data_IF_165891599450
#
_entry.id   IF_165891599450
#
_cell.length_a   1.000
_cell.length_b   1.000
_cell.length_c   1.000
_cell.angle_alpha   90.00
_cell.angle_beta   90.00
_cell.angle_gamma   90.00
#
_symmetry.space_group_name_H-M   'P 1'
#
loop_
_entity.id
_entity.type
_entity.pdbx_description
1 polymer ?
#
# COMPACT_ATOMS: atom_id res chain seq x y z
N UNK A 1 -17.92 26.00 -15.92
CA UNK A 1 -19.09 26.24 -14.74
C UNK A 1 -19.86 24.51 -14.44
N UNK A 2 -19.93 23.83 -15.82
CA UNK A 2 -20.52 22.69 -15.76
C UNK A 2 -19.71 21.39 -15.21
N UNK A 3 -18.19 21.87 -15.25
CA UNK A 3 -17.68 20.99 -14.90
C UNK A 3 -17.17 20.96 -13.15
N UNK A 4 -17.15 22.18 -12.63
CA UNK A 4 -17.34 22.41 -11.32
C UNK A 4 -18.71 21.57 -10.02
N UNK A 5 -19.82 21.98 -11.28
CA UNK A 5 -21.24 21.18 -10.33
C UNK A 5 -21.04 19.89 -10.11
N UNK A 6 -20.59 19.15 -11.79
CA UNK A 6 -20.18 17.57 -11.64
C UNK A 6 -19.12 16.89 -10.57
N UNK A 7 -18.41 17.62 -10.11
CA UNK A 7 -17.59 17.56 -9.06
C UNK A 7 -17.96 17.65 -7.54
N UNK A 8 -18.94 18.49 -7.36
CA UNK A 8 -19.90 18.92 -6.18
C UNK A 8 -20.64 18.00 -6.14
N UNK A 9 -21.34 16.93 -7.44
CA UNK A 9 -22.70 16.13 -7.09
C UNK A 9 -22.44 14.46 -6.55
N UNK A 10 -21.35 14.21 -6.55
CA UNK A 10 -21.02 12.85 -6.08
C UNK A 10 -20.63 13.46 -4.72
N UNK A 11 -22.50 13.70 -4.12
CA UNK A 11 -22.11 13.56 -2.56
C UNK A 11 -22.74 12.52 -2.34
N UNK A 12 -21.65 11.26 -2.24
CA UNK A 12 -21.77 9.80 -1.40
C UNK A 12 -21.03 10.21 -0.37
N UNK A 13 -21.35 10.18 0.71
CA UNK A 13 -20.95 9.84 2.22
C UNK A 13 -19.41 8.98 1.88
N UNK A 14 -18.45 9.71 1.85
CA UNK A 14 -16.77 9.13 2.04
C UNK A 14 -16.97 7.71 3.14
N UNK A 15 -16.37 6.80 2.71
CA UNK A 15 -16.58 5.70 4.00
C UNK A 15 -15.80 6.41 5.08
N UNK A 16 -16.16 6.14 6.19
CA UNK A 16 -15.31 6.80 7.78
C UNK A 16 -14.09 6.09 7.49
N UNK A 17 -13.34 7.17 6.96
CA UNK A 17 -12.02 6.88 7.44
C UNK A 17 -10.85 6.15 8.48
N UNK A 18 -10.42 5.14 7.74
CA UNK A 18 -9.41 4.59 9.19
C UNK A 18 -7.82 5.21 9.18
N UNK A 19 -6.98 5.47 10.30
CA UNK A 19 -5.94 5.52 10.51
C UNK A 19 -5.19 4.51 10.52
N UNK A 20 -4.33 4.15 9.87
CA UNK A 20 -3.24 3.04 9.61
C UNK A 20 -1.86 3.31 10.32
N UNK A 21 -1.20 2.91 11.12
CA UNK A 21 -0.02 2.73 11.44
C UNK A 21 0.37 1.25 10.02
N UNK A 22 2.28 2.13 10.09
CA UNK A 22 2.89 1.59 8.91
C UNK A 22 4.63 1.24 9.69
N UNK A 23 4.76 -0.02 10.24
CA UNK A 23 5.89 -0.23 11.07
C UNK A 23 6.85 0.36 10.07
N UNK A 24 8.28 1.27 10.57
CA UNK A 24 9.16 1.80 9.64
C UNK A 24 10.47 1.59 10.34
N UNK A 25 11.51 0.69 10.16
CA UNK A 25 12.74 0.73 10.77
C UNK A 25 13.47 -0.29 9.88
N UNK A 26 14.76 -0.35 11.05
CA UNK A 26 15.87 -1.54 10.56
C UNK A 26 15.34 -2.49 10.37
N UNK A 27 15.40 -3.16 9.15
CA UNK A 27 15.23 -4.60 8.91
C UNK A 27 13.48 -4.54 8.37
N UNK A 28 12.90 -3.59 8.00
CA UNK A 28 11.34 -3.41 6.62
C UNK A 28 12.63 -3.31 5.44
N UNK A 29 11.64 -4.11 4.56
CA UNK A 29 12.18 -3.52 3.25
C UNK A 29 11.54 -2.30 2.43
N UNK A 30 12.27 -1.60 2.24
CA UNK A 30 11.88 -0.45 1.43
C UNK A 30 10.64 -0.09 0.74
N UNK A 31 11.06 -1.20 -0.59
CA UNK A 31 10.03 -1.44 -1.21
C UNK A 31 8.55 -1.94 -1.38
N UNK A 32 8.57 -2.63 -0.14
CA UNK A 32 6.89 -2.99 0.54
C UNK A 32 6.33 -1.86 1.47
N UNK A 33 7.03 -1.25 2.41
CA UNK A 33 6.86 -0.89 3.52
C UNK A 33 6.78 0.55 3.41
N UNK A 34 7.70 1.23 2.36
CA UNK A 34 7.47 2.54 1.88
C UNK A 34 7.20 3.30 1.32
N UNK A 35 6.31 1.75 -0.24
CA UNK A 35 6.03 2.61 -1.23
C UNK A 35 4.88 2.01 -1.48
N UNK A 36 4.68 0.50 -1.88
CA UNK A 36 3.37 -0.58 -1.68
C UNK A 36 2.53 -0.34 -0.77
N UNK A 37 2.79 -0.56 0.07
CA UNK A 37 1.79 -0.12 1.41
C UNK A 37 1.12 0.83 1.93
N UNK A 38 1.37 1.70 1.66
CA UNK A 38 1.04 3.08 1.68
C UNK A 38 -0.14 3.63 0.32
N UNK A 39 0.54 3.04 -0.86
CA UNK A 39 -0.35 2.73 -1.83
C UNK A 39 -1.73 2.13 -1.77
N UNK A 40 -1.34 1.48 -1.46
CA UNK A 40 -2.27 0.23 -0.75
C UNK A 40 -3.57 0.36 0.09
N UNK A 41 -3.34 1.23 1.45
CA UNK A 41 -4.21 1.89 2.43
C UNK A 41 -4.57 2.87 1.62
N UNK A 42 -3.96 4.21 0.38
CA UNK A 42 -4.24 5.08 0.38
C UNK A 42 -5.43 4.66 -0.71
N UNK A 43 -5.50 4.03 -1.89
CA UNK A 43 -6.15 3.18 -2.95
C UNK A 43 -7.50 2.81 -2.12
N UNK A 44 -7.70 2.46 -0.77
CA UNK A 44 -8.62 1.92 -0.06
C UNK A 44 -9.44 3.02 0.54
N UNK A 45 -8.74 4.47 0.96
CA UNK A 45 -9.14 5.40 1.10
C UNK A 45 -8.96 6.33 2.66
N UNK A 46 -8.14 5.12 2.73
CA UNK A 46 -7.26 5.16 4.38
C UNK A 46 -6.40 6.28 4.39
N UNK A 47 -5.78 6.60 6.09
CA UNK A 47 -5.13 7.33 6.54
C UNK A 47 -4.19 6.51 6.77
N UNK A 48 -2.80 6.70 6.47
CA UNK A 48 -1.86 6.10 7.36
C UNK A 48 -0.77 7.19 8.12
N UNK A 49 0.13 6.36 9.06
CA UNK A 49 1.37 7.14 9.26
C UNK A 49 2.53 5.77 9.81
N UNK A 50 3.51 6.22 9.16
CA UNK A 50 5.13 5.54 9.60
C UNK A 50 5.63 5.82 11.30
N UNK A 51 5.55 4.68 11.76
CA UNK A 51 5.74 4.26 13.54
C UNK A 51 7.32 3.75 13.13
N UNK A 52 8.18 3.97 13.98
CA UNK A 52 9.04 3.03 14.52
C UNK A 52 8.89 2.42 15.97
N UNK A 53 10.42 1.55 16.09
CA UNK A 53 10.40 0.60 16.82
C UNK A 53 10.40 1.57 18.57
N UNK A 54 10.98 2.70 18.58
CA UNK A 54 11.04 3.96 19.56
C UNK A 54 9.50 4.39 19.91
N UNK A 55 8.79 4.47 18.93
CA UNK A 55 7.61 4.86 19.26
C UNK A 55 6.28 3.72 19.32
N UNK A 56 6.46 2.65 19.56
CA UNK A 56 5.76 1.78 19.90
C UNK A 56 6.03 1.57 21.56
N UNK A 57 7.81 1.35 21.72
CA UNK A 57 7.92 1.40 23.23
C UNK A 57 7.78 2.26 23.81
N UNK A 58 7.51 3.37 23.63
CA UNK A 58 7.10 4.85 23.89
C UNK A 58 5.81 4.65 24.36
N UNK A 59 4.81 3.37 23.95
CA UNK A 59 3.41 3.59 24.14
C UNK A 59 2.58 4.05 22.93
N UNK A 60 3.27 4.58 22.02
CA UNK A 60 2.41 5.09 21.00
C UNK A 60 1.18 4.74 19.71
N UNK A 61 0.69 3.52 20.35
CA UNK A 61 -0.32 2.33 19.77
C UNK A 61 -1.07 3.00 20.25
N UNK A 62 -1.42 3.34 21.85
CA UNK A 62 -3.03 3.43 22.45
C UNK A 62 -2.42 4.70 23.30
N UNK A 63 -3.21 5.45 23.67
CA UNK A 63 -3.51 6.76 24.43
C UNK A 63 -4.36 6.74 25.66
N UNK A 64 -4.53 6.94 26.68
CA UNK A 64 -5.34 6.57 27.36
C UNK A 64 -6.10 5.34 27.66
N UNK A 65 -5.64 4.34 27.45
CA UNK A 65 -6.28 3.36 27.65
C UNK A 65 -7.45 3.16 25.83
N UNK A 66 -6.42 3.82 24.99
CA UNK A 66 -7.73 3.64 23.70
C UNK A 66 -6.72 3.81 23.18
N UNK A 67 -7.02 3.38 21.40
CA UNK A 67 -5.78 2.99 20.43
C UNK A 67 -6.09 4.54 19.74
N UNK A 68 -4.62 4.54 18.81
CA UNK A 68 -4.56 5.83 18.63
C UNK A 68 -5.17 5.31 17.07
N UNK A 69 -4.75 4.20 16.37
CA UNK A 69 -4.97 3.49 15.28
C UNK A 69 -5.82 2.62 14.95
N UNK A 70 -6.55 2.35 13.79
CA UNK A 70 -7.49 0.95 13.80
C UNK A 70 -6.28 -0.12 13.65
N UNK A 71 -5.65 0.28 12.98
CA UNK A 71 -4.82 -0.95 12.37
C UNK A 71 -3.16 -0.79 12.38
N UNK A 72 -2.49 -2.35 13.06
CA UNK A 72 -0.51 -1.96 12.46
C UNK A 72 -0.45 -2.90 11.42
N UNK A 73 0.29 -2.30 10.43
CA UNK A 73 0.88 -3.35 9.56
C UNK A 73 2.05 -2.98 9.76
N UNK A 74 2.36 -4.38 9.71
CA UNK A 74 4.09 -4.48 9.64
C UNK A 74 4.55 -5.51 8.83
N UNK A 75 5.29 -4.72 7.58
CA UNK A 75 5.95 -5.01 6.27
C UNK A 75 6.89 -6.64 6.34
N UNK A 76 7.06 -7.07 5.22
CA UNK A 76 8.04 -7.90 5.12
C UNK A 76 9.82 -7.82 5.72
N UNK A 77 10.67 -8.13 5.19
CA UNK A 77 12.05 -8.25 5.79
C UNK A 77 13.07 -9.12 6.90
N UNK A 78 13.31 -8.35 7.61
CA UNK A 78 13.94 -9.12 8.74
C UNK A 78 13.51 -9.07 10.13
N UNK A 79 12.61 -9.96 10.80
CA UNK A 79 11.83 -9.95 11.70
C UNK A 79 13.02 -9.98 12.95
N UNK A 80 14.35 -10.33 13.38
CA UNK A 80 15.16 -10.44 14.20
C UNK A 80 15.37 -8.68 14.69
N UNK A 81 15.43 -7.70 13.83
CA UNK A 81 15.44 -6.34 13.62
C UNK A 81 14.53 -5.61 14.43
N UNK A 82 13.24 -6.06 13.87
CA UNK A 82 12.23 -5.25 14.53
C UNK A 82 11.82 -5.58 16.33
N UNK A 83 12.24 -7.25 16.78
CA UNK A 83 12.59 -7.47 18.21
C UNK A 83 13.14 -6.44 18.86
N UNK A 84 14.58 -6.42 17.69
CA UNK A 84 16.09 -5.43 18.60
C UNK A 84 15.59 -3.58 18.64
N UNK A 85 14.18 -3.36 17.99
CA UNK A 85 14.11 -1.52 17.88
C UNK A 85 12.80 -1.68 18.87
N UNK A 86 11.46 -2.45 19.12
CA UNK A 86 10.44 -2.46 19.79
C UNK A 86 10.71 -2.87 21.12
N UNK A 87 11.05 -3.59 21.41
CA UNK A 87 11.60 -4.04 22.96
C UNK A 87 12.59 -5.33 23.30
N UNK A 88 13.47 -5.28 23.00
CA UNK A 88 14.61 -6.36 22.65
C UNK A 88 13.92 -7.91 22.77
N UNK A 89 15.13 -8.81 22.48
CA UNK A 89 15.08 -10.68 21.89
C UNK A 89 14.10 -11.47 23.23
N UNK A 90 13.78 -10.65 24.43
CA UNK A 90 13.41 -11.28 25.62
C UNK A 90 12.16 -11.53 25.60
N UNK A 91 11.12 -10.65 25.14
CA UNK A 91 9.67 -10.97 25.25
C UNK A 91 8.96 -10.04 26.44
N UNK A 92 9.77 -9.28 27.45
CA UNK A 92 9.58 -8.30 28.12
C UNK A 92 9.78 -6.96 28.27
N UNK A 93 10.00 -6.61 26.42
CA UNK A 93 10.01 -5.04 26.40
C UNK A 93 8.70 -4.84 26.26
N UNK A 94 8.75 -3.62 26.57
CA UNK A 94 7.45 -2.24 26.58
C UNK A 94 6.86 -2.34 25.40
N UNK A 95 7.47 -2.32 24.15
CA UNK A 95 6.66 -2.39 23.15
C UNK A 95 6.23 -3.91 22.83
N UNK A 96 6.57 -4.98 23.29
CA UNK A 96 6.12 -6.53 22.91
C UNK A 96 4.62 -6.60 23.59
N UNK A 97 4.70 -5.82 25.02
CA UNK A 97 3.12 -5.44 25.18
C UNK A 97 2.05 -4.65 24.86
N UNK A 98 2.86 -3.70 24.24
CA UNK A 98 2.31 -2.31 23.79
C UNK A 98 1.03 -3.49 22.58
N UNK A 99 2.00 -3.67 21.52
CA UNK A 99 1.69 -4.18 20.29
C UNK A 99 0.13 -5.57 20.85
N UNK A 100 0.42 -6.41 21.78
CA UNK A 100 -0.39 -7.22 22.61
C UNK A 100 -1.31 -6.48 22.67
N UNK A 101 -1.24 -5.58 23.73
CA UNK A 101 -2.42 -4.91 23.80
C UNK A 101 -3.12 -3.87 23.36
N UNK A 102 -2.47 -3.22 22.06
CA UNK A 102 -3.37 -2.79 21.33
C UNK A 102 -4.22 -3.84 20.58
N UNK A 103 -3.86 -4.84 19.87
CA UNK A 103 -4.70 -6.01 19.57
C UNK A 103 -5.87 -6.23 20.46
N UNK A 104 -5.52 -6.59 21.54
CA UNK A 104 -6.09 -6.99 22.52
C UNK A 104 -7.73 -6.02 22.70
N UNK A 105 -6.88 -4.89 22.28
CA UNK A 105 -8.29 -3.54 22.59
C UNK A 105 -8.75 -3.46 20.87
N UNK A 106 -8.82 -4.48 20.57
CA UNK A 106 -9.82 -3.92 18.99
C UNK A 106 -8.87 -3.65 18.14
N UNK A 107 -7.44 -2.88 17.98
CA UNK A 107 -6.75 -2.74 17.05
C UNK A 107 -6.50 -3.81 16.15
N UNK A 108 -6.80 -3.84 14.75
CA UNK A 108 -5.73 -4.86 13.57
C UNK A 108 -4.86 -4.81 13.61
N UNK A 109 -4.02 -6.29 13.48
CA UNK A 109 -2.99 -6.35 12.86
C UNK A 109 -2.85 -7.13 11.42
N UNK A 110 -1.36 -6.38 10.47
CA UNK A 110 -1.82 -7.37 9.23
C UNK A 110 -0.02 -7.55 8.97
N UNK A 111 0.65 -8.52 9.12
CA UNK A 111 1.87 -8.70 9.30
C UNK A 111 1.68 -9.42 7.49
N UNK A 112 3.24 -9.25 6.70
CA UNK A 112 3.67 -9.83 5.68
C UNK A 112 5.07 -10.19 6.15
N UNK A 113 5.23 -11.59 5.09
CA UNK A 113 6.46 -12.55 5.29
C UNK A 113 7.02 -11.98 7.40
N UNK A 114 8.21 -11.21 7.24
CA UNK A 114 8.44 -10.84 9.03
C UNK A 114 7.96 -10.49 9.79
N UNK A 115 6.89 -9.98 9.12
CA UNK A 115 5.69 -9.45 10.03
C UNK A 115 4.67 -10.73 10.34
N UNK A 116 4.83 -11.65 9.90
CA UNK A 116 4.23 -12.72 9.92
C UNK A 116 4.87 -13.81 11.11
N UNK A 117 6.18 -14.06 10.48
CA UNK A 117 6.57 -14.63 11.76
C UNK A 117 6.88 -13.83 12.78
N UNK A 118 6.59 -12.53 13.06
CA UNK A 118 7.20 -11.74 14.31
C UNK A 118 5.62 -12.12 15.08
N UNK A 119 4.59 -11.68 14.92
CA UNK A 119 3.28 -12.01 15.42
C UNK A 119 3.39 -14.06 15.26
N UNK A 120 4.49 -14.54 15.20
CA UNK A 120 4.00 -15.98 16.01
C UNK A 120 4.67 -16.34 16.86
N UNK A 121 4.21 -17.26 17.57
CA UNK A 121 5.04 -17.47 18.93
C UNK A 121 6.25 -18.19 18.18
N UNK A 122 6.65 -18.82 18.13
CA UNK A 122 7.71 -19.42 17.52
C UNK A 122 7.93 -18.89 15.61
N UNK A 123 8.84 -19.35 15.39
CA UNK A 123 9.50 -19.02 13.85
C UNK A 123 10.57 -20.48 14.24
N UNK A 124 10.34 -20.62 12.83
CA UNK A 124 11.49 -22.14 12.46
C UNK A 124 11.82 -21.19 11.27
N UNK A 125 13.07 -21.17 11.40
CA UNK A 125 14.16 -20.42 10.15
C UNK A 125 14.80 -21.71 9.43
N UNK A 126 15.02 -22.47 8.70
CA UNK A 126 15.63 -23.55 8.52
C UNK A 126 15.56 -24.76 9.51
N UNK A 127 16.52 -24.87 9.65
CA UNK A 127 16.29 -26.10 10.76
C UNK A 127 16.50 -25.59 12.55
N UNK A 128 16.43 -24.20 12.56
CA UNK A 128 16.13 -23.38 14.11
C UNK A 128 15.06 -23.15 14.10
N UNK A 129 14.48 -23.05 15.39
CA UNK A 129 13.26 -22.80 16.38
C UNK A 129 13.27 -21.57 17.08
N UNK A 130 13.31 -20.61 16.97
CA UNK A 130 13.07 -19.41 17.90
C UNK A 130 11.86 -18.83 18.46
N UNK A 131 11.99 -18.82 20.14
CA UNK A 131 10.60 -17.86 20.25
C UNK A 131 11.00 -16.48 19.87
N UNK A 132 9.49 -16.37 19.50
CA UNK A 132 9.18 -14.65 18.96
C UNK A 132 8.67 -14.01 20.39
N UNK A 133 8.92 -13.13 20.38
CA UNK A 133 8.22 -12.08 21.62
C UNK A 133 6.96 -11.72 21.48
N UNK A 134 6.02 -11.12 20.34
CA UNK A 134 5.13 -10.65 20.14
C UNK A 134 3.86 -12.01 20.83
N UNK A 135 3.95 -12.98 19.76
CA UNK A 135 2.89 -14.13 20.37
C UNK A 135 1.62 -13.77 20.09
N UNK A 136 1.40 -12.81 19.13
CA UNK A 136 -0.08 -12.66 18.73
C UNK A 136 -0.53 -14.10 17.86
N UNK A 137 -0.28 -14.66 17.05
CA UNK A 137 -0.16 -15.93 16.80
C UNK A 137 0.46 -17.04 17.65
N UNK A 138 -0.81 -18.35 18.47
CA UNK A 138 -0.40 -19.53 19.09
C UNK A 138 0.02 -20.39 18.25
N UNK A 139 1.00 -20.56 17.12
CA UNK A 139 1.42 -21.14 16.33
C UNK A 139 3.11 -20.86 15.66
N UNK A 140 3.36 -21.49 14.52
CA UNK A 140 4.64 -21.95 14.09
C UNK A 140 4.76 -21.13 12.92
N UNK A 141 5.66 -19.83 12.51
CA UNK A 141 5.61 -19.79 11.28
C UNK A 141 7.30 -20.20 10.51
N UNK A 142 6.84 -20.90 9.43
CA UNK A 142 7.92 -21.53 8.76
C UNK A 142 8.98 -21.18 7.86
N UNK A 143 9.33 -21.23 7.79
CA UNK A 143 10.64 -20.91 6.08
C UNK A 143 12.08 -21.20 6.29
N UNK A 144 12.80 -21.18 5.05
CA UNK A 144 12.23 -21.14 3.92
C UNK A 144 11.43 -22.36 3.61
N UNK A 145 10.76 -22.10 2.47
CA UNK A 145 9.79 -23.82 1.98
C UNK A 145 10.53 -24.48 1.38
N UNK A 146 10.41 -25.85 1.39
CA UNK A 146 11.34 -26.76 1.07
C UNK A 146 11.65 -26.06 -0.87
N UNK A 147 10.46 -26.00 -1.54
CA UNK A 147 10.01 -26.09 -2.74
C UNK A 147 10.56 -24.52 -3.13
N UNK A 148 10.57 -23.24 -2.17
CA UNK A 148 11.33 -21.87 -2.45
C UNK A 148 12.50 -22.37 -2.19
N UNK A 149 13.63 -23.14 -2.99
CA UNK A 149 14.60 -23.54 -2.10
C UNK A 149 15.58 -21.79 -2.09
N UNK A 150 16.40 -22.03 -1.39
CA UNK A 150 17.61 -20.71 -1.49
C UNK A 150 18.65 -21.30 -2.65
N UNK A 151 19.24 -20.09 -3.26
CA UNK A 151 20.04 -20.58 -4.24
C UNK A 151 21.48 -21.44 -3.28
N UNK A 152 21.98 -21.93 -4.17
CA UNK A 152 23.45 -21.89 -3.33
C UNK A 152 24.14 -20.76 -3.75
N UNK A 153 24.98 -20.54 -2.10
CA UNK A 153 25.60 -19.29 -1.51
C UNK A 153 25.42 -18.46 -0.74
N UNK A 154 24.32 -19.03 -0.03
CA UNK A 154 24.17 -18.32 1.46
C UNK A 154 22.88 -18.06 1.94
N UNK A 155 23.07 -18.02 3.56
CA UNK A 155 22.17 -18.23 4.82
C UNK A 155 21.03 -16.90 4.50
N UNK A 156 21.70 -16.18 3.21
CA UNK A 156 21.22 -14.87 3.41
C UNK A 156 19.86 -14.62 1.94
N UNK A 157 20.53 -15.90 1.41
CA UNK A 157 19.79 -15.38 -0.12
C UNK A 157 18.76 -16.60 -0.05
N UNK A 158 17.03 -16.06 0.60
CA UNK A 158 15.92 -16.91 0.89
C UNK A 158 15.80 -17.26 -1.45
N UNK A 159 15.26 -18.24 -2.05
CA UNK A 159 14.68 -18.36 -2.95
C UNK A 159 13.58 -17.38 -2.98
N UNK A 160 13.92 -15.95 -3.97
CA UNK A 160 13.03 -15.36 -4.57
C UNK A 160 12.34 -16.19 -5.67
N UNK A 161 10.80 -16.31 -5.63
CA UNK A 161 10.26 -16.90 -7.04
C UNK A 161 8.72 -16.52 -6.86
N UNK A 162 8.01 -16.96 -7.56
CA UNK A 162 6.74 -16.75 -6.71
C UNK A 162 5.69 -17.87 -6.41
N UNK A 163 4.61 -17.38 -5.56
CA UNK A 163 4.24 -18.89 -4.98
C UNK A 163 2.77 -18.85 -5.94
N UNK A 164 2.34 -19.94 -5.99
CA UNK A 164 0.66 -20.51 -6.25
C UNK A 164 -0.13 -20.20 -5.01
N UNK A 165 -1.29 -19.05 -5.34
CA UNK A 165 -1.80 -19.06 -3.93
C UNK A 165 -3.38 -19.66 -4.44
N UNK A 166 -3.90 -20.41 -3.80
CA UNK A 166 -5.10 -21.04 -4.05
C UNK A 166 -6.04 -19.79 -2.98
N UNK A 167 -6.81 -19.16 -3.27
CA UNK A 167 -7.69 -18.49 -3.32
C UNK A 167 -9.28 -18.85 -2.81
N UNK A 168 -9.79 -19.80 -2.63
CA UNK A 168 -10.63 -20.78 -3.08
C UNK A 168 -11.69 -20.14 -1.42
N UNK A 169 -11.14 -19.26 -0.32
CA UNK A 169 -11.98 -18.69 0.69
C UNK A 169 -13.08 -17.54 0.37
N UNK A 170 -13.70 -17.69 0.28
CA UNK A 170 -15.45 -16.81 0.31
C UNK A 170 -14.82 -15.09 0.31
N UNK A 171 -14.26 -15.14 2.22
CA UNK A 171 -13.70 -13.74 2.45
C UNK A 171 -13.32 -13.06 1.47
N UNK A 172 -12.63 -13.71 0.54
CA UNK A 172 -11.63 -12.99 -0.72
C UNK A 172 -12.71 -12.88 -2.30
N UNK A 173 -13.87 -13.37 -2.25
CA UNK A 173 -14.49 -13.40 -3.26
C UNK A 173 -14.97 -11.96 -4.28
N UNK A 174 -15.33 -10.72 -2.65
CA UNK A 174 -15.94 -9.76 -3.14
C UNK A 174 -15.29 -8.96 -3.76
N UNK A 175 -13.57 -9.59 -4.11
CA UNK A 175 -12.08 -8.19 -4.16
C UNK A 175 -12.02 -8.37 -6.18
N UNK A 176 -12.96 -10.16 -6.93
CA UNK A 176 -12.96 -10.19 -7.99
C UNK A 176 -11.37 -10.17 -8.24
N UNK A 177 -10.67 -11.11 -7.44
CA UNK A 177 -9.82 -11.95 -7.42
C UNK A 177 -9.63 -13.24 -8.21
N UNK A 178 -9.15 -13.73 -8.77
CA UNK A 178 -8.78 -14.95 -9.82
C UNK A 178 -8.72 -15.99 -8.48
N UNK A 179 -9.40 -17.26 -8.66
CA UNK A 179 -9.29 -18.78 -7.72
C UNK A 179 -7.50 -18.63 -7.24
N UNK A 180 -6.73 -18.13 -8.37
CA UNK A 180 -5.48 -18.48 -8.03
C UNK A 180 -4.54 -17.34 -8.24
N UNK A 181 -3.21 -17.11 -7.50
CA UNK A 181 -2.71 -15.99 -7.97
C UNK A 181 -1.51 -15.70 -7.40
N UNK A 182 -0.68 -15.35 -8.11
CA UNK A 182 0.86 -16.06 -7.96
C UNK A 182 2.01 -14.72 -7.36
N UNK A 183 1.77 -14.31 -6.02
CA UNK A 183 2.63 -13.08 -5.70
C UNK A 183 4.07 -13.45 -5.58
N UNK A 184 4.58 -12.67 -5.38
CA UNK A 184 6.18 -13.01 -4.71
C UNK A 184 6.37 -13.39 -3.44
N UNK A 185 7.20 -14.61 -3.58
CA UNK A 185 7.65 -15.35 -2.35
C UNK A 185 9.11 -15.13 -2.05
N UNK A 186 9.50 -14.34 -1.20
CA UNK A 186 10.82 -14.27 -0.67
C UNK A 186 11.10 -14.28 1.12
N UNK A 187 11.06 -15.69 0.90
CA UNK A 187 11.65 -16.12 2.46
C UNK A 187 9.96 -16.50 3.13
N UNK A 188 9.04 -16.05 2.83
CA UNK A 188 7.48 -16.24 4.07
C UNK A 188 7.28 -17.29 3.96
N UNK A 189 6.69 -17.56 5.23
CA UNK A 189 6.15 -18.74 5.71
C UNK A 189 5.19 -19.34 5.96
N UNK A 190 4.97 -21.10 5.65
CA UNK A 190 3.75 -21.38 5.74
C UNK A 190 3.16 -21.11 7.33
N UNK A 191 2.48 -21.42 7.58
CA UNK A 191 1.67 -20.91 8.75
C UNK A 191 1.13 -21.99 9.82
N UNK A 192 1.36 -22.59 10.99
CA UNK A 192 0.87 -24.28 11.64
C UNK A 192 0.17 -23.59 12.99
N UNK A 193 -0.76 -23.84 12.85
CA UNK A 193 -1.65 -23.56 14.69
C UNK A 193 -1.07 -24.57 15.36
N UNK A 194 -0.59 -24.36 16.55
CA UNK A 194 0.09 -25.21 17.67
C UNK A 194 -0.82 -26.63 17.87
N UNK A 195 -2.64 -25.97 18.25
CA UNK A 195 -3.03 -26.94 18.32
C UNK A 195 -4.47 -26.85 17.21
N UNK A 196 -4.80 -27.60 16.46
CA UNK A 196 -5.84 -27.55 15.67
C UNK A 196 -7.32 -27.89 16.44
N UNK A 197 -7.54 -28.43 17.30
CA UNK A 197 -8.39 -28.26 17.83
C UNK A 197 -9.38 -27.39 18.79
N UNK A 198 -7.98 -26.10 18.77
CA UNK A 198 -8.14 -25.27 19.60
C UNK A 198 -7.82 -24.10 18.98
N UNK A 199 -8.79 -23.61 17.65
CA UNK A 199 -8.12 -22.68 17.00
C UNK A 199 -8.42 -21.42 18.06
N UNK A 200 -7.90 -20.56 17.47
CA UNK A 200 -8.21 -18.83 18.24
C UNK A 200 -9.72 -18.05 17.48
N UNK A 201 -10.67 -17.73 18.06
CA UNK A 201 -11.85 -17.32 17.32
C UNK A 201 -12.00 -16.57 15.99
N UNK A 202 -12.74 -17.09 15.67
CA UNK A 202 -12.99 -16.42 13.78
C UNK A 202 -11.77 -16.92 13.15
N UNK A 203 -10.62 -17.89 13.64
CA UNK A 203 -9.70 -18.23 12.97
C UNK A 203 -10.05 -18.74 11.37
N UNK A 204 -9.37 -18.34 10.13
CA UNK A 204 -10.20 -19.16 9.04
C UNK A 204 -8.34 -19.36 8.30
N UNK A 205 -8.35 -19.91 7.49
CA UNK A 205 -7.10 -20.41 6.14
C UNK A 205 -7.78 -19.34 5.03
N UNK A 206 -7.40 -18.19 5.04
CA UNK A 206 -7.57 -17.06 3.55
C UNK A 206 -6.74 -17.69 2.09
N UNK A 207 -5.89 -18.26 2.66
CA UNK A 207 -5.02 -18.71 1.41
C UNK A 207 -4.13 -19.89 1.35
N UNK A 208 -3.71 -21.21 0.64
CA UNK A 208 -2.94 -21.84 0.68
C UNK A 208 -2.19 -21.61 -0.42
N UNK A 209 -0.51 -22.62 -0.54
CA UNK A 209 0.58 -22.36 -1.15
C UNK A 209 -0.17 -24.00 -1.76
N UNK A 210 0.03 -23.66 -3.65
CA UNK A 210 -0.86 -24.59 -4.08
C UNK A 210 0.53 -25.70 -4.12
N UNK A 211 1.45 -25.29 -3.88
CA UNK A 211 2.80 -26.35 -4.12
C UNK A 211 2.81 -27.40 -3.23
N UNK A 212 2.38 -27.09 -2.14
CA UNK A 212 2.40 -28.11 -0.82
C UNK A 212 0.99 -28.36 0.33
N UNK A 213 -0.37 -27.05 -0.13
CA UNK A 213 -1.55 -27.08 0.54
C UNK A 213 -1.22 -26.25 1.78
N UNK A 214 0.07 -25.97 2.05
CA UNK A 214 -0.05 -25.18 4.09
C UNK A 214 -0.81 -24.13 3.35
N UNK A 215 -0.99 -23.94 5.18
CA UNK A 215 -1.68 -22.18 4.80
C UNK A 215 -0.76 -21.07 4.86
N UNK A 216 -0.72 -20.15 4.18
CA UNK A 216 0.27 -19.24 2.89
C UNK A 216 -0.43 -18.18 4.19
N UNK A 217 -2.06 -17.71 3.81
CA UNK A 217 -2.56 -16.58 4.78
C UNK A 217 -3.85 -16.82 5.48
N UNK A 218 -3.86 -16.71 6.84
CA UNK A 218 -4.83 -16.64 7.33
C UNK A 218 -4.96 -15.34 8.44
N UNK A 219 -6.44 -15.52 9.22
CA UNK A 219 -7.23 -14.75 9.94
C UNK A 219 -7.76 -14.72 11.34
N UNK A 220 -7.65 -14.22 12.45
CA UNK A 220 -8.63 -14.17 13.24
C UNK A 220 -8.61 -13.39 14.33
N UNK A 221 -9.51 -13.38 15.49
CA UNK A 221 -9.63 -12.83 16.49
C UNK A 221 -8.26 -13.17 17.27
N UNK A 222 -7.99 -12.01 17.97
CA UNK A 222 -6.76 -12.34 19.43
C UNK A 222 -7.42 -11.62 20.39
N UNK A 223 -7.36 -13.02 21.32
CA UNK A 223 -7.58 -12.90 22.58
C UNK A 223 -8.84 -13.67 22.93
N UNK A 224 -9.72 -12.63 22.42
CA UNK A 224 -11.28 -12.66 22.56
C UNK A 224 -11.75 -12.48 21.26
N UNK A 225 -12.97 -12.41 20.95
CA UNK A 225 -14.53 -12.09 20.20
C UNK A 225 -13.95 -10.54 19.73
N UNK A 226 -13.85 -10.08 21.07
CA UNK A 226 -13.85 -8.22 20.89
C UNK A 226 -12.46 -7.96 20.37
N UNK A 227 -11.06 -8.91 20.46
CA UNK A 227 -10.41 -8.54 20.36
C UNK A 227 -9.83 -8.21 18.61
N UNK A 228 -8.84 -7.23 18.49
CA UNK A 228 -8.41 -6.84 16.68
C UNK A 228 -8.54 -8.01 16.20
N UNK A 229 -8.86 -7.80 14.67
CA UNK A 229 -8.48 -8.85 13.69
C UNK A 229 -7.02 -9.48 13.54
N UNK A 230 -6.23 -10.20 13.53
CA UNK A 230 -5.00 -10.34 13.56
C UNK A 230 -4.81 -11.22 11.40
N UNK A 231 -4.28 -10.72 10.79
CA UNK A 231 -4.37 -11.30 9.36
C UNK A 231 -2.58 -11.62 9.04
N UNK A 232 -2.23 -12.60 8.93
CA UNK A 232 -0.70 -12.88 8.27
C UNK A 232 -0.74 -13.69 7.30
N UNK A 233 0.34 -13.10 6.45
CA UNK A 233 0.93 -13.61 4.98
C UNK A 233 2.02 -13.57 4.79
N UNK A 234 2.38 -14.92 4.04
CA UNK A 234 3.94 -15.96 3.97
C UNK A 234 4.26 -14.56 2.37
N UNK A 235 3.11 -13.73 1.37
CA UNK A 235 3.62 -13.03 0.61
C UNK A 235 4.22 -11.82 0.90
N UNK A 236 4.75 -11.04 -0.46
CA UNK A 236 5.35 -9.47 -0.39
C UNK A 236 4.13 -9.08 -1.54
N UNK A 237 3.50 -7.75 -0.84
CA UNK A 237 2.81 -7.20 -2.18
C UNK A 237 3.71 -6.58 -3.00
N UNK A 238 3.49 -6.28 -4.55
CA UNK A 238 4.17 -6.09 -5.46
C UNK A 238 5.43 -5.02 -4.60
N UNK A 239 6.50 -5.34 -4.78
CA UNK A 239 7.73 -4.60 -4.47
C UNK A 239 7.70 -3.10 -5.71
N UNK A 240 7.30 -2.20 -5.59
CA UNK A 240 7.46 -0.72 -6.24
C UNK A 240 9.35 -0.24 -5.63
N UNK A 241 9.55 -0.46 -6.69
CA UNK A 241 11.23 0.58 -7.09
C UNK A 241 10.95 1.87 -6.15
N UNK A 242 11.82 2.30 -5.97
CA UNK A 242 12.22 3.77 -5.21
C UNK A 242 11.69 4.85 -6.28
N UNK A 243 11.19 4.27 -7.19
CA UNK A 243 10.95 5.84 -8.54
C UNK A 243 9.61 5.57 -8.51
N UNK A 244 8.68 6.59 -7.47
CA UNK A 244 7.23 6.88 -7.88
C UNK A 244 6.89 6.89 -9.57
N UNK A 245 7.36 7.60 -10.21
CA UNK A 245 7.34 7.38 -11.92
C UNK A 245 7.40 6.32 -12.79
N UNK A 246 7.59 5.30 -11.78
CA UNK A 246 7.59 3.89 -12.74
C UNK A 246 5.90 2.96 -12.34
N UNK A 247 5.09 3.83 -12.05
CA UNK A 247 3.48 3.33 -12.15
C UNK A 247 3.37 2.53 -13.54
N UNK A 248 4.08 3.21 -14.76
CA UNK A 248 3.95 2.56 -15.97
C UNK A 248 5.12 2.15 -16.46
N UNK A 249 6.63 2.20 -16.07
CA UNK A 249 7.96 2.04 -15.86
C UNK A 249 8.62 0.68 -15.05
N UNK A 250 8.69 -0.26 -16.26
CA UNK A 250 9.66 -1.62 -15.33
C UNK A 250 8.25 -2.46 -14.29
N UNK A 251 7.99 -3.28 -14.40
CA UNK A 251 7.55 -4.38 -14.01
C UNK A 251 8.56 -5.03 -13.18
N UNK A 252 8.66 -4.97 -12.08
CA UNK A 252 9.35 -5.91 -11.10
C UNK A 252 10.78 -5.55 -11.13
N UNK A 253 11.55 -4.81 -10.20
CA UNK A 253 12.80 -4.78 -10.73
C UNK A 253 13.44 -5.21 -9.10
N UNK A 254 13.07 -6.26 -9.12
CA UNK A 254 13.86 -7.82 -8.57
C UNK A 254 13.98 -8.81 -9.90
N UNK A 255 14.54 -7.84 -11.07
CA UNK A 255 15.18 -8.79 -12.44
C UNK A 255 14.75 -10.04 -12.60
N UNK A 256 12.87 -9.78 -12.46
CA UNK A 256 12.01 -10.32 -13.45
C UNK A 256 12.55 -10.10 -14.58
N UNK A 257 13.71 -9.91 -15.53
CA UNK A 257 14.00 -9.48 -16.51
C UNK A 257 14.70 -10.35 -17.52
N UNK A 258 14.31 -11.68 -17.47
CA UNK A 258 14.38 -12.57 -18.22
C UNK A 258 13.83 -12.23 -19.55
N UNK A 259 12.65 -11.48 -19.89
CA UNK A 259 11.80 -11.19 -20.79
C UNK A 259 10.57 -12.14 -20.75
N UNK A 260 9.95 -12.04 -20.12
CA UNK A 260 8.45 -12.43 -19.54
C UNK A 260 7.90 -11.55 -19.31
N UNK A 261 6.25 -11.53 -19.83
CA UNK A 261 4.92 -10.37 -19.22
C UNK A 261 4.83 -11.19 -18.07
N UNK A 262 4.18 -9.77 -17.13
CA UNK A 262 3.43 -9.93 -16.33
C UNK A 262 2.99 -11.43 -15.73
N UNK A 263 3.04 -12.13 -15.34
CA UNK A 263 2.71 -13.82 -15.15
C UNK A 263 0.97 -13.72 -14.98
N UNK A 264 0.48 -12.65 -14.10
CA UNK A 264 -0.77 -12.84 -13.60
C UNK A 264 -1.57 -11.64 -14.34
N UNK A 265 -1.18 -10.75 -15.04
CA UNK A 265 -1.63 -9.51 -15.75
C UNK A 265 -2.34 -8.63 -15.48
N UNK A 266 -2.72 -8.51 -14.30
CA UNK A 266 -4.10 -7.98 -13.41
C UNK A 266 -4.01 -7.38 -12.10
N UNK A 267 -2.36 -7.00 -11.69
CA UNK A 267 -2.43 -6.65 -10.23
C UNK A 267 -2.97 -7.14 -9.07
N UNK A 268 -3.05 -8.59 -9.25
CA UNK A 268 -4.17 -9.44 -8.51
C UNK A 268 -3.46 -9.16 -7.29
N UNK A 269 -2.33 -9.35 -7.01
CA UNK A 269 -1.71 -9.06 -5.66
C UNK A 269 -1.61 -7.62 -4.99
N UNK A 270 -2.00 -6.71 -5.76
CA UNK A 270 -2.61 -5.62 -5.24
C UNK A 270 -3.66 -5.38 -4.69
N UNK A 271 -4.65 -6.36 -5.33
CA UNK A 271 -6.33 -6.53 -5.06
C UNK A 271 -6.42 -7.50 -3.67
N UNK A 272 -5.27 -8.46 -3.51
CA UNK A 272 -5.41 -9.00 -2.36
C UNK A 272 -4.35 -8.34 -1.23
N UNK A 273 -3.61 -8.03 -1.26
CA UNK A 273 -2.94 -6.52 0.00
C UNK A 273 -4.19 -5.80 0.10
N UNK A 274 -4.75 -5.01 -0.44
CA UNK A 274 -6.16 -4.76 0.00
C UNK A 274 -7.11 -5.07 0.24
N UNK A 275 -7.79 -6.88 0.41
CA UNK A 275 -8.31 -7.18 0.95
C UNK A 275 -7.80 -7.36 2.02
N UNK A 276 -6.38 -7.61 2.42
CA UNK A 276 -5.90 -8.32 3.80
C UNK A 276 -5.95 -6.55 4.58
N UNK A 277 -5.68 -5.59 4.01
CA UNK A 277 -6.50 -4.38 5.21
C UNK A 277 -7.83 -4.53 5.34
N UNK A 278 -8.87 -4.49 4.96
CA UNK A 278 -9.85 -4.60 4.69
C UNK A 278 -10.46 -5.81 5.89
N UNK A 279 -9.70 -7.14 5.78
CA UNK A 279 -10.33 -8.46 6.76
C UNK A 279 -9.37 -7.80 8.17
N UNK A 280 -8.09 -7.38 8.22
CA UNK A 280 -7.82 -6.79 9.65
C UNK A 280 -8.36 -5.60 9.84
N UNK A 281 -8.90 -4.79 9.35
CA UNK A 281 -9.73 -4.02 9.68
C UNK A 281 -11.48 -4.12 10.34
N UNK A 282 -11.28 -5.11 9.66
CA UNK A 282 -12.97 -6.04 10.14
C UNK A 282 -13.99 -5.39 9.48
N UNK A 283 -13.67 -4.90 8.10
CA UNK A 283 -14.31 -4.27 7.41
C UNK A 283 -14.64 -5.68 6.35
N UNK A 284 -16.05 -5.65 5.61
CA UNK A 284 -16.68 -6.02 4.25
C UNK A 284 -15.22 -6.06 3.69
N UNK A 285 -14.76 -7.20 2.69
CA UNK A 285 -14.15 -7.17 1.26
C UNK A 285 -15.02 -6.79 0.35
N UNK A 286 -14.71 -5.41 -0.19
CA UNK A 286 -15.81 -5.02 -1.52
C UNK A 286 -14.74 -4.88 -2.45
N UNK A 287 -15.35 -4.91 -3.80
CA UNK A 287 -15.27 -4.65 -5.04
C UNK A 287 -13.81 -3.67 -4.84
N UNK A 288 -12.68 -3.75 -4.96
CA UNK A 288 -11.74 -2.58 -5.06
C UNK A 288 -12.18 -1.56 -5.99
N UNK A 289 -11.63 0.10 -5.78
CA UNK A 289 -12.06 0.69 -6.62
C UNK A 289 -11.08 0.45 -7.73
N UNK A 290 -11.06 0.72 -8.42
CA UNK A 290 -10.18 0.59 -9.74
C UNK A 290 -8.73 1.54 -9.72
N UNK A 291 -7.17 0.27 -9.90
CA UNK A 291 -6.17 0.51 -9.09
C UNK A 291 -5.90 2.07 -10.37
N UNK A 292 -5.35 3.30 -10.03
CA UNK A 292 -5.32 4.47 -10.56
C UNK A 292 -4.41 3.56 -11.93
N UNK A 293 -5.15 3.42 -13.32
CA UNK A 293 -4.47 3.54 -14.55
C UNK A 293 -3.77 4.65 -14.83
N UNK A 294 -2.29 5.02 -14.47
CA UNK A 294 -1.73 6.20 -14.51
C UNK A 294 -1.15 5.60 -16.26
N UNK A 295 -1.68 6.23 -17.15
CA UNK A 295 -1.68 5.87 -18.71
C UNK A 295 -0.72 7.37 -19.77
N UNK A 296 -0.34 7.98 -18.49
CA UNK A 296 0.75 8.88 -18.82
C UNK A 296 1.57 9.65 -17.46
N UNK A 297 2.03 10.79 -17.96
CA UNK A 297 2.75 11.32 -16.77
C UNK A 297 3.14 12.93 -17.46
N UNK A 298 2.92 13.63 -16.25
CA UNK A 298 3.71 15.21 -16.26
C UNK A 298 4.95 15.02 -15.31
N UNK A 299 5.58 16.08 -16.04
CA UNK A 299 7.12 15.97 -15.39
C UNK A 299 7.14 17.27 -14.66
N UNK A 300 7.48 17.24 -13.11
CA UNK A 300 7.50 18.24 -12.52
C UNK A 300 8.91 18.48 -11.81
N UNK A 301 9.57 19.46 -11.65
CA UNK A 301 10.89 19.94 -11.33
C UNK A 301 10.67 19.24 -9.52
N UNK A 302 12.13 18.32 -9.27
CA UNK A 302 11.69 18.76 -7.66
C UNK A 302 11.84 20.24 -6.62
N UNK A 303 12.11 20.80 -7.25
CA UNK A 303 12.26 21.99 -6.74
C UNK A 303 10.95 23.17 -7.32
N UNK A 304 10.15 24.03 -7.06
CA UNK A 304 9.24 24.68 -7.61
C UNK A 304 9.71 26.51 -7.25
N UNK A 305 10.75 26.83 -8.50
CA UNK A 305 10.80 28.06 -7.66
C UNK A 305 9.78 29.28 -7.52
N UNK A 306 9.91 30.07 -6.44
CA UNK A 306 9.10 31.34 -6.43
C UNK A 306 9.24 32.43 -7.16
N UNK A 307 8.85 32.84 -7.56
CA UNK A 307 8.81 34.25 -8.57
C UNK A 307 9.04 34.05 -9.84
N UNK A 308 9.22 32.64 -10.25
CA UNK A 308 9.59 32.35 -11.76
C UNK A 308 7.88 31.15 -12.18
N UNK A 309 7.91 31.25 -13.55
CA UNK A 309 7.30 30.74 -14.19
C UNK A 309 7.67 29.43 -14.72
N UNK A 310 7.22 27.65 -13.92
CA UNK A 310 7.93 26.46 -14.25
C UNK A 310 7.44 26.00 -15.10
N UNK A 311 7.59 24.89 -16.44
CA UNK A 311 6.78 24.77 -17.67
C UNK A 311 6.72 23.00 -17.04
N UNK A 312 5.38 22.37 -16.99
CA UNK A 312 4.88 21.07 -17.04
C UNK A 312 4.83 20.13 -17.92
N UNK A 313 5.73 19.67 -18.71
CA UNK A 313 5.09 19.12 -19.78
C UNK A 313 4.46 17.76 -19.41
N UNK A 314 3.25 17.69 -20.42
CA UNK A 314 2.27 16.45 -20.33
C UNK A 314 2.24 15.59 -21.21
N UNK A 315 2.36 14.44 -21.36
CA UNK A 315 2.55 13.49 -21.45
C UNK A 315 1.44 11.87 -21.57
N UNK A 316 0.44 11.48 -22.51
CA UNK A 316 0.01 11.06 -23.09
C UNK A 316 -0.66 10.08 -24.42
N UNK A 317 0.34 9.34 -24.69
CA UNK A 317 0.53 9.18 -25.77
C UNK A 317 -0.89 8.24 -26.69
N UNK A 318 -1.44 7.58 -25.32
CA UNK A 318 -2.62 6.72 -26.36
C UNK A 318 -4.01 7.60 -26.31
N UNK A 319 -3.84 8.57 -25.57
CA UNK A 319 -4.92 9.63 -26.36
C UNK A 319 -4.65 11.03 -26.98
N UNK A 320 -4.11 10.49 -28.22
CA UNK A 320 -4.09 12.13 -29.06
C UNK A 320 -5.17 12.96 -28.93
N UNK A 321 -5.02 14.36 -29.41
CA UNK A 321 -6.48 14.51 -29.09
C UNK A 321 -7.42 15.07 -28.29
N UNK A 322 -7.24 14.35 -26.93
CA UNK A 322 -7.87 14.60 -25.76
C UNK A 322 -7.94 15.77 -25.18
N UNK A 323 -9.18 16.17 -24.41
CA UNK A 323 -9.24 17.32 -23.63
C UNK A 323 -8.41 16.94 -22.24
N UNK A 324 -7.28 17.70 -21.59
CA UNK A 324 -6.77 17.11 -20.53
C UNK A 324 -7.63 18.49 -19.63
N UNK A 325 -6.98 17.90 -18.47
CA UNK A 325 -7.26 18.96 -17.04
C UNK A 325 -6.40 18.20 -16.25
N UNK A 326 -4.93 18.94 -16.45
CA UNK A 326 -4.13 19.45 -15.49
C UNK A 326 -4.68 19.98 -13.82
N UNK A 327 -4.39 19.26 -12.98
CA UNK A 327 -4.42 19.66 -11.53
C UNK A 327 -3.35 19.77 -10.61
N UNK A 328 -3.26 20.48 -9.31
CA UNK A 328 -2.20 20.85 -8.15
C UNK A 328 -3.04 20.19 -6.85
N UNK A 329 -2.47 19.83 -6.45
CA UNK A 329 -3.13 19.01 -4.72
C UNK A 329 -1.54 19.32 -3.57
N UNK A 330 -1.93 19.64 -2.55
CA UNK A 330 -0.38 19.40 -1.41
C UNK A 330 -0.63 17.71 -1.02
N UNK A 331 -1.38 16.98 -1.47
CA UNK A 331 -1.48 15.25 -1.68
C UNK A 331 -2.04 14.69 -2.90
N UNK A 332 -1.32 13.24 -2.59
CA UNK A 332 -1.68 12.43 -3.75
C UNK A 332 -3.38 11.62 -3.13
N UNK A 333 -3.74 11.43 -2.00
CA UNK A 333 -3.87 10.78 -1.24
C UNK A 333 -5.70 11.54 0.06
N UNK A 334 -6.68 11.02 -0.21
CA UNK A 334 -7.48 10.13 -1.22
C UNK A 334 -7.43 10.56 -2.26
N UNK A 335 -7.01 9.97 -3.41
CA UNK A 335 -7.52 9.83 -4.53
C UNK A 335 -8.96 10.41 -5.21
N UNK A 336 -9.50 11.04 -6.63
CA UNK A 336 -10.68 11.73 -6.53
C UNK A 336 -11.24 10.40 -7.33
N UNK A 337 -12.56 9.85 -7.50
CA UNK A 337 -13.07 8.80 -8.52
C UNK A 337 -13.80 9.82 -9.10
N UNK A 338 -13.54 9.73 -10.75
CA UNK A 338 -14.42 10.42 -11.96
C UNK A 338 -15.51 9.52 -12.67
N UNK A 339 -15.49 8.33 -12.06
CA UNK A 339 -16.37 7.24 -13.08
C UNK A 339 -15.66 6.51 -14.40
N UNK A 340 -16.21 6.04 -15.19
CA UNK A 340 -15.59 5.18 -16.16
C UNK A 340 -14.23 4.60 -15.66
N UNK A 341 -14.03 3.93 -14.42
CA UNK A 341 -12.95 3.19 -13.92
C UNK A 341 -11.87 4.48 -14.01
N UNK A 342 -11.88 5.72 -14.08
CA UNK A 342 -10.64 6.72 -14.24
C UNK A 342 -10.70 7.09 -11.98
N UNK A 343 -9.60 7.22 -11.74
CA UNK A 343 -9.14 8.08 -10.48
C UNK A 343 -7.97 8.96 -10.38
N UNK A 344 -8.01 9.83 -10.29
CA UNK A 344 -7.79 11.25 -9.98
C UNK A 344 -6.71 10.95 -9.07
N UNK A 345 -5.56 10.42 -8.94
CA UNK A 345 -4.18 10.56 -7.82
C UNK A 345 -4.05 11.49 -7.18
N UNK A 346 -5.03 12.48 -6.86
CA UNK A 346 -4.84 13.76 -6.13
C UNK A 346 -5.85 13.50 -4.83
N UNK A 347 -5.56 14.47 -3.51
CA UNK A 347 -6.45 14.92 -2.84
C UNK A 347 -7.25 16.29 -3.32
N UNK A 348 -8.67 16.05 -3.32
CA UNK A 348 -9.08 17.52 -3.18
C UNK A 348 -9.17 18.23 -2.00
N UNK A 349 -8.18 18.95 -1.92
CA UNK A 349 -8.21 20.24 -1.41
C UNK A 349 -8.46 21.50 -1.74
N UNK A 350 -7.97 22.53 -0.88
CA UNK A 350 -7.95 24.00 -1.54
C UNK A 350 -7.05 24.01 -2.41
N UNK A 351 -5.82 23.54 -2.46
CA UNK A 351 -5.05 23.79 -3.57
C UNK A 351 -5.66 23.01 -4.90
N UNK A 352 -6.34 22.10 -4.52
CA UNK A 352 -6.65 21.26 -6.13
C UNK A 352 -8.21 22.61 -6.72
N UNK A 353 -8.84 22.48 -5.71
CA UNK A 353 -9.93 23.74 -6.07
C UNK A 353 -8.97 25.25 -6.97
N UNK A 354 -7.76 25.53 -5.77
CA UNK A 354 -7.53 26.43 -6.60
C UNK A 354 -6.71 26.27 -8.62
N UNK A 355 -6.33 25.56 -8.59
CA UNK A 355 -5.50 24.95 -9.71
C UNK A 355 -6.79 25.06 -11.04
N UNK A 356 -7.93 25.05 -10.22
CA UNK A 356 -8.97 25.51 -11.43
C UNK A 356 -9.49 27.12 -11.57
N UNK A 357 -9.29 27.67 -10.48
CA UNK A 357 -9.75 29.24 -10.63
C UNK A 357 -9.32 30.25 -10.59
N UNK A 358 -7.57 29.76 -10.54
CA UNK A 358 -6.43 30.76 -10.87
C UNK A 358 -5.62 30.97 -11.60
N UNK A 359 -6.11 31.35 -13.08
CA UNK A 359 -5.23 31.42 -14.59
C UNK A 359 -4.11 31.92 -14.11
N UNK A 360 -4.08 33.10 -13.34
CA UNK A 360 -2.57 33.63 -13.32
C UNK A 360 -1.54 33.36 -12.79
N UNK A 361 -1.53 31.96 -11.90
CA UNK A 361 -1.46 31.19 -11.49
C UNK A 361 -0.98 29.46 -12.42
N UNK A 362 -1.85 28.79 -12.64
CA UNK A 362 -2.61 27.74 -13.18
C UNK A 362 -2.42 27.86 -14.77
N UNK A 363 -1.63 28.15 -15.26
CA UNK A 363 -1.59 28.86 -16.67
C UNK A 363 -1.93 27.33 -17.65
N UNK A 364 -2.87 27.42 -18.63
CA UNK A 364 -3.00 26.20 -19.63
C UNK A 364 -2.97 24.64 -19.07
N UNK A 365 -3.86 24.79 -17.85
CA UNK A 365 -4.53 23.98 -17.07
C UNK A 365 -5.60 22.89 -17.37
N UNK A 366 -5.97 23.70 -18.29
CA UNK A 366 -6.98 22.99 -19.73
C UNK A 366 -6.70 23.20 -20.60
N UNK A 367 -6.71 22.02 -21.29
CA UNK A 367 -6.53 22.10 -22.95
C UNK A 367 -6.83 21.14 -23.82
N UNK A 368 -5.91 20.96 -25.09
CA UNK A 368 -5.87 19.56 -25.76
C UNK A 368 -4.87 18.68 -25.87
N UNK A 369 -4.67 17.84 -25.73
CA UNK A 369 -3.59 16.98 -26.07
C UNK A 369 -3.09 17.25 -27.82
N UNK A 370 -1.69 17.02 -28.62
CA UNK A 370 -1.46 17.21 -29.67
C UNK A 370 -1.60 16.16 -29.96
N UNK A 371 -1.43 15.65 -31.38
CA UNK A 371 -1.45 14.70 -32.55
C UNK A 371 -0.85 13.44 -32.16
N UNK A 372 0.56 13.47 -30.94
CA UNK A 372 1.44 13.32 -30.26
C UNK A 372 0.71 12.39 -28.75
N UNK A 373 -0.45 13.13 -27.87
CA UNK A 373 -0.48 13.01 -26.98
C UNK A 373 0.27 13.72 -26.12
N UNK A 374 0.63 14.83 -26.49
CA UNK A 374 1.55 15.92 -25.03
C UNK A 374 0.83 17.19 -25.35
N UNK A 375 1.36 17.68 -24.03
CA UNK A 375 0.84 19.60 -24.09
C UNK A 375 1.68 20.08 -23.04
N UNK A 376 1.57 21.30 -22.89
CA UNK A 376 2.65 22.37 -21.88
C UNK A 376 1.69 22.76 -20.81
N UNK A 377 1.54 22.63 -19.57
CA UNK A 377 1.00 23.97 -18.69
C UNK A 377 1.89 24.84 -18.14
N UNK A 378 1.77 25.40 -17.80
CA UNK A 378 2.90 26.57 -17.02
C UNK A 378 2.62 26.80 -15.39
N UNK A 379 3.34 27.07 -14.90
CA UNK A 379 2.71 27.50 -13.06
C UNK A 379 3.73 28.26 -12.76
N UNK A 380 3.16 29.72 -12.44
CA UNK A 380 3.78 30.48 -12.45
C UNK A 380 3.38 31.32 -10.24
N UNK A 381 4.17 30.49 -9.63
CA UNK A 381 4.16 30.73 -8.56
C UNK A 381 4.71 31.93 -8.13
N UNK A 382 3.72 33.07 -7.62
CA UNK A 382 4.24 34.40 -6.63
C UNK A 382 5.07 34.59 -6.27
N UNK A 383 5.99 35.55 -6.20
CA UNK A 383 7.42 35.58 -4.77
C UNK A 383 6.83 35.99 -3.01
N UNK A 384 5.85 35.20 -2.98
CA UNK A 384 5.62 34.68 -1.41
C UNK A 384 6.68 34.15 -0.58
N UNK A 385 6.72 34.68 0.20
CA UNK A 385 8.03 33.83 1.43
C UNK A 385 6.69 32.66 2.01
N UNK A 386 5.99 32.74 2.51
CA UNK A 386 5.01 32.14 2.96
C UNK A 386 4.46 30.64 2.23
N UNK A 387 4.71 31.27 0.63
CA UNK A 387 5.08 29.18 -0.24
C UNK A 387 5.76 28.58 0.06
N UNK A 388 6.90 28.91 0.98
CA UNK A 388 8.25 28.29 0.89
C UNK A 388 8.25 27.07 1.16
N UNK A 389 8.65 25.68 0.67
CA UNK A 389 8.41 24.70 1.57
C UNK A 389 7.57 23.64 1.16
N UNK A 390 6.30 24.48 0.62
CA UNK A 390 4.77 23.42 0.44
C UNK A 390 5.05 22.73 -0.81
N UNK A 391 4.69 21.52 -0.48
CA UNK A 391 4.49 20.20 -1.39
C UNK A 391 3.35 21.03 -2.59
N UNK A 392 3.73 20.62 -4.11
CA UNK A 392 2.69 20.73 -5.07
C UNK A 392 3.11 19.00 -5.58
N UNK A 393 1.71 18.41 -5.93
CA UNK A 393 1.80 17.56 -6.71
C UNK A 393 0.59 17.70 -7.73
N UNK A 394 1.02 17.15 -9.12
CA UNK A 394 0.16 17.29 -10.18
C UNK A 394 -0.22 16.20 -10.65
N UNK A 395 -1.41 16.13 -11.13
CA UNK A 395 -2.00 14.85 -11.83
C UNK A 395 -2.67 15.88 -13.05
N UNK A 396 -3.28 15.28 -14.28
CA UNK A 396 -3.91 15.33 -15.36
C UNK A 396 -4.68 13.59 -15.57
N UNK A 397 -5.71 14.62 -15.90
CA UNK A 397 -7.19 13.45 -16.53
C UNK A 397 -7.38 14.17 -17.84
N UNK A 398 -7.42 12.92 -18.73
CA UNK A 398 -8.06 13.25 -20.04
C UNK A 398 -9.00 12.89 -20.49
N UNK A 399 -10.30 13.20 -21.24
CA UNK A 399 -11.29 12.95 -21.06
C UNK A 399 -11.56 13.34 -22.95
N UNK A 400 -12.21 12.02 -23.23
CA UNK A 400 -12.85 11.98 -24.62
C UNK A 400 -14.57 12.70 -25.11
N UNK A 401 -15.32 12.50 -25.98
CA UNK A 401 -16.03 13.05 -26.20
C UNK A 401 -17.03 12.71 -24.92
N UNK A 402 -17.45 11.70 -24.46
CA UNK A 402 -18.51 11.25 -23.59
C UNK A 402 -17.80 11.05 -22.22
N UNK A 403 -16.86 10.53 -21.96
CA UNK A 403 -16.31 9.80 -20.80
C UNK A 403 -15.20 10.39 -20.35
N UNK A 404 -14.40 9.60 -19.10
CA UNK A 404 -13.22 10.03 -18.98
C UNK A 404 -12.31 8.72 -19.86
N UNK A 405 -11.22 9.04 -19.88
CA UNK A 405 -10.42 8.37 -20.55
C UNK A 405 -8.75 7.66 -19.60
N UNK A 406 -8.22 8.55 -18.83
CA UNK A 406 -7.31 8.32 -18.23
C UNK A 406 -7.08 9.34 -17.26
N UNK A 407 -6.36 9.12 -16.24
CA UNK A 407 -5.55 9.69 -15.10
C UNK A 407 -4.08 9.47 -15.74
N UNK A 408 -3.27 10.58 -15.61
CA UNK A 408 -1.72 10.44 -15.01
C UNK A 408 -1.15 9.82 -13.65
N UNK A 409 -0.17 9.56 -13.80
CA UNK A 409 0.83 8.97 -12.74
C UNK A 409 0.82 10.90 -11.96
N UNK A 410 0.83 10.63 -10.50
CA UNK A 410 0.90 11.76 -9.69
C UNK A 410 2.50 12.48 -10.04
N UNK A 411 3.15 13.77 -10.00
CA UNK A 411 3.94 14.42 -9.93
C UNK A 411 4.38 15.30 -9.03
N UNK A 412 5.45 15.42 -7.75
CA UNK A 412 5.66 16.42 -6.97
C UNK A 412 6.57 17.33 -7.27
N UNK A 413 6.88 18.59 -6.55
CA UNK A 413 7.80 19.32 -6.27
C UNK A 413 7.74 20.27 -5.06
N UNK A 414 8.53 20.48 -4.39
CA UNK A 414 8.54 21.71 -3.53
C UNK A 414 8.84 22.89 -3.91
N UNK A 415 8.44 24.12 -3.46
CA UNK A 415 8.60 25.09 -3.41
C UNK A 415 9.68 25.98 -2.65
N UNK A 416 10.66 26.53 -3.13
CA UNK A 416 12.05 27.26 -2.79
C UNK A 416 11.77 28.76 -3.20
#
# INVERSE_FOLDING_TARGET
>A
MRLLVLLLLVGGSLPAQKSIAIYRDKGVWPSEGHFALPVVIEWLGHRWQWIDGPFIEGGGLRKNGKNVFDLLVVPGGWAPDYFARVGGWNGAGRGDDEIRAFVANGGGYLGFCAGAFAAASTARWLNRTYAYPWRLFDGRAEGPLPWNKLRPGGFLRAGHGTAVLDLTAPQLAGRGLSAVVRPMLYGGPRLVLRDPRRPPPGYRVLAKHGEDGSASILSFRYASASGGWVVLSSFHPSVLTDDGAALDRDHDDYRWAGGGADPDGAREDWKLAAALVEIALGLPVQKAPPLPRAAGSVTVPAVLPLGQTTLLPLSQPSSPGAVYVLLASASVVPGVPLGDDVWLPLTFDVLLQMSLQVPSVFQSFVGTLDGQGRATAKLALPALPALRGLPFEFAFVTRGATRWLAASAPAGGVTQ
#
